data_IF_412140784676
#
_entry.id   IF_412140784676
#
_cell.length_a   1.000
_cell.length_b   1.000
_cell.length_c   1.000
_cell.angle_alpha   90.00
_cell.angle_beta   90.00
_cell.angle_gamma   90.00
#
_symmetry.space_group_name_H-M   'P 1'
#
loop_
_entity.id
_entity.type
_entity.pdbx_description
1 polymer ?
#
# COMPACT_ATOMS: atom_id res chain seq x y z
N UNK A 1 -4.02 -7.76 49.83
CA UNK A 1 -2.44 -7.85 48.86
C UNK A 1 -2.34 -9.52 48.63
N UNK A 2 -1.84 -10.18 49.51
CA UNK A 2 -1.95 -11.64 49.14
C UNK A 2 -3.05 -12.24 48.46
N UNK A 3 -3.87 -12.17 49.36
CA UNK A 3 -5.62 -13.09 48.97
C UNK A 3 -5.77 -12.22 47.71
N UNK A 4 -6.38 -10.95 47.48
CA UNK A 4 -6.51 -10.04 46.59
C UNK A 4 -5.62 -10.49 45.27
N UNK A 5 -4.32 -11.00 45.19
CA UNK A 5 -3.64 -11.37 44.16
C UNK A 5 -4.09 -12.99 43.90
N UNK A 6 -4.69 -13.64 44.65
CA UNK A 6 -4.97 -15.20 44.72
C UNK A 6 -6.13 -14.97 43.71
N UNK A 7 -6.74 -14.25 44.22
CA UNK A 7 -8.38 -13.84 43.84
C UNK A 7 -8.53 -13.10 42.21
N UNK A 8 -7.96 -12.59 41.77
CA UNK A 8 -7.35 -12.12 40.39
C UNK A 8 -7.27 -13.29 39.70
N UNK A 9 -5.79 -14.13 39.96
CA UNK A 9 -5.57 -15.07 39.09
C UNK A 9 -6.85 -16.00 39.13
N UNK A 10 -7.46 -16.61 40.17
CA UNK A 10 -8.43 -17.99 39.99
C UNK A 10 -9.55 -17.16 38.77
N UNK A 11 -10.23 -15.50 38.94
CA UNK A 11 -10.56 -15.09 37.35
C UNK A 11 -10.22 -15.22 36.37
N UNK A 12 -8.39 -14.85 36.76
CA UNK A 12 -8.13 -14.61 35.45
C UNK A 12 -7.99 -16.62 34.54
N UNK A 13 -7.90 -17.40 35.40
CA UNK A 13 -7.50 -19.02 34.69
C UNK A 13 -9.07 -19.36 34.61
N UNK A 14 -9.94 -18.96 35.36
CA UNK A 14 -11.41 -19.43 35.17
C UNK A 14 -12.04 -18.89 33.65
N UNK A 15 -11.63 -17.42 33.41
CA UNK A 15 -11.98 -16.75 32.24
C UNK A 15 -10.72 -17.39 30.93
N UNK A 16 -9.83 -17.79 31.00
CA UNK A 16 -8.91 -18.53 30.09
C UNK A 16 -9.23 -19.95 29.72
N UNK A 17 -10.19 -20.20 30.51
CA UNK A 17 -10.45 -21.81 30.45
C UNK A 17 -9.37 -22.80 31.08
N UNK A 18 -7.86 -22.67 32.08
CA UNK A 18 -7.24 -23.04 32.42
C UNK A 18 -7.29 -23.27 33.61
N UNK A 19 -8.42 -23.48 34.24
CA UNK A 19 -8.84 -23.80 36.02
C UNK A 19 -9.33 -25.00 36.03
N UNK A 20 -8.42 -25.85 36.80
CA UNK A 20 -8.36 -27.39 37.16
C UNK A 20 -8.38 -27.83 38.57
N UNK A 21 -8.98 -28.98 38.86
CA UNK A 21 -8.78 -29.39 40.06
C UNK A 21 -9.50 -29.00 41.46
N UNK A 22 -8.55 -28.82 42.17
CA UNK A 22 -8.93 -28.38 43.28
C UNK A 22 -9.25 -26.88 43.81
N UNK A 23 -8.69 -25.91 42.24
CA UNK A 23 -8.92 -24.66 42.39
C UNK A 23 -10.24 -24.73 41.51
N UNK A 24 -10.74 -25.25 40.57
CA UNK A 24 -12.12 -25.38 40.05
C UNK A 24 -13.05 -25.44 41.31
N UNK A 25 -12.52 -26.20 42.21
CA UNK A 25 -13.84 -26.32 43.17
C UNK A 25 -14.20 -25.32 44.53
N UNK A 26 -12.64 -24.54 45.09
CA UNK A 26 -12.50 -23.52 45.28
C UNK A 26 -13.25 -22.28 44.86
N UNK A 27 -13.45 -22.33 43.48
CA UNK A 27 -13.75 -21.28 42.80
C UNK A 27 -15.12 -21.19 42.39
N UNK A 28 -15.82 -22.42 42.80
CA UNK A 28 -17.06 -22.99 42.69
C UNK A 28 -17.36 -22.27 43.96
N UNK A 29 -17.17 -22.68 45.10
CA UNK A 29 -17.48 -22.14 46.16
C UNK A 29 -17.52 -21.03 46.43
N UNK A 30 -16.53 -20.28 46.15
CA UNK A 30 -16.56 -18.74 46.24
C UNK A 30 -17.39 -18.02 45.64
N UNK A 31 -18.07 -18.80 44.32
CA UNK A 31 -18.86 -18.24 43.38
C UNK A 31 -20.53 -18.12 44.14
N UNK A 32 -20.46 -19.40 44.63
CA UNK A 32 -21.63 -19.98 45.60
C UNK A 32 -22.08 -19.05 47.02
N UNK A 33 -20.79 -18.82 47.53
CA UNK A 33 -21.01 -18.02 48.92
C UNK A 33 -20.79 -16.71 49.00
N UNK A 34 -20.16 -16.28 47.80
CA UNK A 34 -19.65 -14.64 48.12
C UNK A 34 -20.42 -14.18 46.86
N UNK A 35 -21.30 -13.22 47.16
CA UNK A 35 -22.31 -12.32 46.47
C UNK A 35 -20.90 -11.05 45.76
N UNK A 36 -20.21 -10.93 46.17
CA UNK A 36 -19.13 -9.87 46.23
C UNK A 36 -18.37 -10.38 45.13
N UNK A 37 -17.94 -11.46 45.12
CA UNK A 37 -17.08 -12.24 44.16
C UNK A 37 -17.71 -12.42 42.80
N UNK A 38 -18.69 -13.01 42.73
CA UNK A 38 -19.51 -12.81 42.08
C UNK A 38 -19.95 -11.60 41.01
N UNK A 39 -19.96 -10.48 41.60
CA UNK A 39 -19.89 -9.11 41.01
C UNK A 39 -18.96 -8.67 39.98
N UNK A 40 -17.77 -8.73 40.84
CA UNK A 40 -16.09 -9.21 40.39
C UNK A 40 -16.39 -10.18 38.94
N UNK A 41 -16.42 -11.15 39.01
CA UNK A 41 -16.51 -12.24 37.88
C UNK A 41 -16.86 -11.54 36.79
N UNK A 42 -18.60 -10.94 36.76
CA UNK A 42 -19.41 -10.27 35.90
C UNK A 42 -18.72 -9.00 35.17
N UNK A 43 -17.88 -8.04 36.35
CA UNK A 43 -17.06 -7.02 35.94
C UNK A 43 -15.84 -7.35 34.82
N UNK A 44 -15.39 -8.19 35.39
CA UNK A 44 -13.94 -8.72 34.67
C UNK A 44 -14.26 -9.79 33.40
N UNK A 45 -15.53 -10.41 33.24
CA UNK A 45 -16.06 -10.94 31.91
C UNK A 45 -16.45 -9.81 30.95
N UNK A 46 -17.44 -8.69 31.77
CA UNK A 46 -17.40 -7.66 30.45
C UNK A 46 -16.40 -7.06 29.94
N UNK A 47 -15.77 -7.00 31.07
CA UNK A 47 -14.12 -6.12 30.86
C UNK A 47 -13.53 -6.47 29.03
N UNK A 48 -13.53 -8.10 29.42
CA UNK A 48 -12.14 -9.54 28.55
C UNK A 48 -13.06 -9.13 27.66
N UNK A 49 -14.69 -9.50 27.15
CA UNK A 49 -15.38 -8.96 26.09
C UNK A 49 -15.75 -7.81 25.19
N UNK A 50 -15.49 -6.87 25.86
CA UNK A 50 -14.84 -5.36 25.43
C UNK A 50 -13.66 -5.47 24.67
N UNK A 51 -12.73 -6.00 25.43
CA UNK A 51 -11.44 -5.68 25.10
C UNK A 51 -11.08 -6.92 23.40
N UNK A 52 -11.93 -8.21 23.54
CA UNK A 52 -11.83 -8.81 22.28
C UNK A 52 -12.74 -8.38 21.85
N UNK A 53 -14.17 -7.77 21.65
CA UNK A 53 -14.50 -7.37 20.57
C UNK A 53 -13.91 -6.20 20.01
N UNK A 54 -13.11 -5.23 20.38
CA UNK A 54 -12.45 -4.17 20.22
C UNK A 54 -11.19 -4.16 19.62
N UNK A 55 -10.74 -5.46 20.09
CA UNK A 55 -9.46 -5.99 19.86
C UNK A 55 -8.99 -6.68 18.51
N UNK A 56 -10.28 -7.43 18.29
CA UNK A 56 -10.88 -8.10 16.98
C UNK A 56 -10.83 -6.97 15.50
N UNK A 57 -11.72 -6.11 16.01
CA UNK A 57 -12.08 -4.73 15.26
C UNK A 57 -10.64 -4.31 14.62
N UNK A 58 -10.34 -3.81 15.64
CA UNK A 58 -8.84 -3.19 15.60
C UNK A 58 -8.00 -3.45 14.30
N UNK A 59 -7.94 -5.10 14.99
CA UNK A 59 -6.92 -6.10 14.29
C UNK A 59 -7.31 -6.00 12.76
N UNK A 60 -8.67 -6.48 12.75
CA UNK A 60 -9.40 -6.37 11.43
C UNK A 60 -9.17 -5.12 10.57
N UNK A 61 -9.17 -4.03 11.05
CA UNK A 61 -9.07 -2.67 10.62
C UNK A 61 -7.38 -2.63 10.16
N UNK A 62 -6.28 -2.49 10.94
CA UNK A 62 -5.65 -2.73 10.59
C UNK A 62 -4.97 -3.60 9.53
N UNK A 63 -5.15 -4.87 9.12
CA UNK A 63 -5.09 -5.86 8.14
C UNK A 63 -5.57 -5.17 6.83
N UNK A 64 -7.00 -4.78 6.92
CA UNK A 64 -7.07 -3.85 5.82
C UNK A 64 -6.82 -2.94 4.96
N UNK A 65 -6.10 -2.01 5.96
CA UNK A 65 -5.11 -0.94 5.99
C UNK A 65 -3.96 -1.69 5.01
N UNK A 66 -3.27 -2.77 5.40
CA UNK A 66 -2.13 -3.01 5.19
C UNK A 66 -1.88 -3.76 3.58
N UNK A 67 -3.66 -4.07 3.17
CA UNK A 67 -4.09 -5.28 2.30
C UNK A 67 -4.04 -4.07 1.29
N UNK A 68 -4.83 -2.85 1.48
CA UNK A 68 -5.22 -1.80 0.44
C UNK A 68 -4.01 -1.19 0.41
N UNK A 69 -2.99 -0.86 1.07
CA UNK A 69 -1.84 -0.13 0.93
C UNK A 69 -1.00 -0.78 -0.40
N UNK A 70 -0.79 -2.48 -0.18
CA UNK A 70 -0.61 -3.25 -0.69
C UNK A 70 -0.72 -3.30 -2.59
N UNK A 71 -2.16 -2.93 -1.97
CA UNK A 71 -3.42 -2.83 -4.13
C UNK A 71 -2.58 -1.72 -4.31
N UNK A 72 -3.19 -0.50 -3.61
CA UNK A 72 -2.26 0.50 -3.93
C UNK A 72 -0.95 0.70 -4.75
N UNK A 73 -0.33 0.19 -4.09
CA UNK A 73 1.68 0.03 -4.73
C UNK A 73 1.52 -0.70 -6.08
N UNK A 74 0.93 -1.59 -5.91
CA UNK A 74 0.87 -2.47 -7.00
C UNK A 74 -0.05 -1.52 -8.39
N UNK A 75 -1.41 -0.93 -8.24
CA UNK A 75 -1.63 0.22 -9.32
C UNK A 75 -0.82 1.82 -9.58
N UNK A 76 -0.08 1.86 -8.27
CA UNK A 76 0.77 2.76 -9.09
C UNK A 76 1.92 2.11 -9.87
N UNK A 77 1.97 0.95 -10.17
CA UNK A 77 3.16 0.90 -11.18
C UNK A 77 1.97 0.29 -12.40
N UNK A 78 1.62 1.37 -12.75
CA UNK A 78 1.16 1.54 -14.59
C UNK A 78 2.57 1.44 -15.63
N UNK A 79 3.53 0.79 -15.79
CA UNK A 79 4.11 0.55 -16.57
C UNK A 79 3.87 0.59 -17.71
N UNK A 80 2.52 1.24 -18.23
CA UNK A 80 1.73 0.98 -19.60
C UNK A 80 2.08 2.31 -20.45
N UNK A 81 1.72 3.43 -19.44
CA UNK A 81 1.43 4.90 -20.32
C UNK A 81 2.76 5.54 -20.40
N UNK A 82 3.75 5.57 -19.87
CA UNK A 82 4.62 6.00 -20.48
C UNK A 82 5.88 5.28 -21.80
N UNK A 83 5.50 3.84 -21.67
CA UNK A 83 5.56 2.87 -22.65
C UNK A 83 5.10 3.91 -24.43
N UNK A 84 3.26 3.91 -24.13
CA UNK A 84 2.93 4.80 -25.44
C UNK A 84 3.11 5.66 -25.19
N UNK A 85 3.76 6.46 -24.90
CA UNK A 85 3.94 8.04 -25.05
C UNK A 85 5.38 8.13 -25.43
N UNK A 86 6.32 7.01 -25.00
CA UNK A 86 7.65 6.71 -26.15
C UNK A 86 7.43 6.70 -27.47
N UNK A 87 6.33 5.45 -27.78
CA UNK A 87 6.21 5.32 -29.17
C UNK A 87 5.75 6.45 -30.03
N UNK A 88 4.62 6.97 -29.16
CA UNK A 88 3.96 8.23 -30.26
C UNK A 88 5.16 9.56 -30.44
N UNK A 89 5.90 9.61 -29.61
CA UNK A 89 6.70 10.80 -29.27
C UNK A 89 7.82 10.50 -30.41
N UNK A 90 8.39 9.25 -30.54
CA UNK A 90 9.32 8.58 -31.79
C UNK A 90 9.46 8.93 -32.95
N UNK A 91 7.53 8.96 -33.27
CA UNK A 91 6.70 8.92 -34.47
C UNK A 91 7.02 10.12 -34.83
N UNK A 92 6.60 11.37 -33.91
CA UNK A 92 6.45 12.45 -34.16
C UNK A 92 7.58 13.20 -34.80
N UNK A 93 9.00 12.27 -34.06
CA UNK A 93 9.82 13.03 -34.22
C UNK A 93 10.91 12.78 -35.77
N UNK A 94 10.34 11.36 -36.29
CA UNK A 94 10.64 11.23 -37.36
C UNK A 94 9.97 11.63 -38.49
N UNK A 95 8.54 12.44 -38.41
CA UNK A 95 7.68 12.90 -39.01
C UNK A 95 8.60 13.98 -39.83
N UNK A 96 8.68 15.11 -38.19
CA UNK A 96 9.40 16.00 -38.40
C UNK A 96 10.70 16.46 -39.01
N UNK A 97 11.35 15.06 -38.65
CA UNK A 97 13.06 15.38 -39.52
C UNK A 97 12.84 14.92 -40.92
N UNK A 98 11.82 13.93 -40.84
CA UNK A 98 11.69 13.60 -42.61
C UNK A 98 11.45 15.03 -43.39
N UNK A 99 10.35 15.64 -42.65
CA UNK A 99 9.65 16.98 -43.35
C UNK A 99 11.03 18.18 -43.55
N UNK A 100 11.85 18.15 -42.68
CA UNK A 100 12.96 18.86 -42.01
C UNK A 100 14.01 18.74 -43.22
N UNK A 101 14.58 17.58 -43.62
CA UNK A 101 15.46 17.03 -44.52
C UNK A 101 14.88 17.36 -46.26
N UNK A 102 13.99 17.14 -45.94
CA UNK A 102 12.52 17.06 -47.08
C UNK A 102 12.82 18.42 -47.44
N UNK A 103 12.62 19.72 -46.84
CA UNK A 103 12.65 21.02 -47.13
C UNK A 103 14.09 21.48 -47.35
N UNK A 104 15.09 21.27 -46.37
CA UNK A 104 16.09 21.45 -47.07
C UNK A 104 17.09 21.21 -47.79
N UNK A 105 16.55 19.95 -48.97
CA UNK A 105 16.90 19.33 -49.60
C UNK A 105 16.43 20.09 -51.51
N UNK A 106 15.11 20.75 -51.09
CA UNK A 106 14.67 21.80 -52.04
C UNK A 106 15.25 22.62 -52.29
N UNK A 107 15.95 23.51 -50.93
CA UNK A 107 16.61 24.76 -50.99
C UNK A 107 18.34 24.49 -51.06
N UNK A 108 18.69 23.65 -51.41
CA UNK A 108 19.69 22.90 -51.63
C UNK A 108 20.15 22.91 -53.10
N UNK A 109 18.82 22.78 -54.15
CA UNK A 109 18.96 22.44 -55.49
C UNK A 109 18.96 24.07 -56.21
N UNK A 110 18.71 25.27 -55.55
CA UNK A 110 18.44 26.35 -56.10
C UNK A 110 19.48 27.31 -56.10
N UNK A 111 21.28 27.13 -55.35
CA UNK A 111 21.94 27.44 -55.38
C UNK A 111 23.20 27.15 -56.48
N UNK A 112 22.96 26.69 -57.57
CA UNK A 112 24.05 26.31 -58.55
C UNK A 112 23.38 27.49 -59.82
N UNK A 113 23.75 28.59 -59.78
CA UNK A 113 23.67 29.57 -60.88
C UNK A 113 24.75 29.60 -60.96
N UNK A 114 25.23 28.86 -62.40
CA UNK A 114 26.77 29.36 -63.24
C UNK A 114 27.15 30.46 -63.20
N UNK A 115 28.03 31.06 -62.84
CA UNK A 115 28.20 32.67 -62.86
C UNK A 115 29.13 32.59 -64.23
N UNK A 116 28.45 32.66 -65.00
CA UNK A 116 29.34 33.26 -66.75
C UNK A 116 29.58 35.01 -67.09
N UNK A 117 30.51 34.60 -66.22
CA UNK A 117 31.04 36.32 -66.66
C UNK A 117 32.71 36.16 -66.60
N UNK A 118 33.26 34.89 -67.07
CA UNK A 118 34.47 34.71 -67.75
C UNK A 118 34.94 35.37 -69.25
N UNK A 119 35.55 35.82 -70.00
CA UNK A 119 35.39 36.04 -71.59
C UNK A 119 36.74 35.73 -71.54
N UNK A 120 36.44 34.88 -72.71
CA UNK A 120 37.08 34.15 -73.62
C UNK A 120 38.29 34.87 -74.18
N UNK A 121 39.68 35.11 -74.20
CA UNK A 121 40.51 35.50 -74.91
C UNK A 121 40.88 34.87 -76.02
N UNK A 122 40.73 35.41 -77.03
CA UNK A 122 40.87 35.27 -78.61
C UNK A 122 42.22 35.40 -79.02
N UNK A 123 43.41 33.75 -78.88
CA UNK A 123 43.98 34.01 -79.50
C UNK A 123 44.60 34.29 -80.90
N UNK A 124 45.44 35.09 -81.51
CA UNK A 124 45.27 35.59 -83.18
C UNK A 124 46.06 34.65 -83.75
#
# INVERSE_FOLDING_TARGET
MEEELKHIDLIDKHLSGTLKGSEAIAFQELLKNDPAFKQEITLYKHIYERIEIEGRANLKKRINTYYEAYLNEKQFKKKGLYRKLIFISSMAAVIVFGIFVFNKSEFMHLEKIPDQTKPTVVDS
#
